data_IF_660933667525
#
_entry.id   IF_660933667525
#
_cell.length_a   1.000
_cell.length_b   1.000
_cell.length_c   1.000
_cell.angle_alpha   90.00
_cell.angle_beta   90.00
_cell.angle_gamma   90.00
#
_symmetry.space_group_name_H-M   'P 1'
#
loop_
_entity.id
_entity.type
_entity.pdbx_description
1 polymer ?
#
# COMPACT_ATOMS: atom_id res chain seq x y z
N UNK A 1 38.23 37.74 1.82
CA UNK A 1 37.43 37.93 1.31
C UNK A 1 37.19 35.90 0.61
N UNK A 2 35.98 35.77 1.06
CA UNK A 2 35.44 34.33 1.53
C UNK A 2 34.97 33.96 0.17
N UNK A 3 34.76 33.06 -0.50
CA UNK A 3 34.52 33.03 -1.55
C UNK A 3 33.38 31.70 -1.34
N UNK A 4 32.17 32.03 -1.94
CA UNK A 4 31.23 30.82 -1.39
C UNK A 4 30.86 30.27 -2.37
N UNK A 5 31.67 28.78 -2.05
CA UNK A 5 31.10 27.59 -3.53
C UNK A 5 29.71 27.45 -3.68
N UNK A 6 29.41 27.35 -4.77
CA UNK A 6 28.25 27.34 -5.14
C UNK A 6 27.38 25.94 -4.45
N UNK A 7 26.70 26.04 -3.81
CA UNK A 7 25.35 25.19 -3.21
C UNK A 7 25.00 24.91 -4.22
N UNK A 8 24.94 23.59 -4.94
CA UNK A 8 24.32 22.66 -5.83
C UNK A 8 23.31 22.10 -5.67
N UNK A 9 21.75 23.07 -5.60
CA UNK A 9 20.65 22.19 -4.84
C UNK A 9 20.56 20.99 -4.73
N UNK A 10 21.19 20.33 -3.87
CA UNK A 10 21.14 18.70 -3.89
C UNK A 10 19.63 18.37 -4.08
N UNK A 11 19.19 17.47 -5.22
CA UNK A 11 17.68 17.54 -5.31
C UNK A 11 17.16 17.16 -4.02
N UNK A 12 16.20 17.79 -3.44
CA UNK A 12 15.47 18.05 -2.25
C UNK A 12 15.58 16.33 -1.60
N UNK A 13 16.62 16.23 -0.83
CA UNK A 13 16.88 14.86 -0.13
C UNK A 13 15.25 14.89 0.69
N UNK A 14 14.68 13.96 -0.18
CA UNK A 14 13.70 13.25 0.45
C UNK A 14 13.97 12.11 1.34
N UNK A 15 13.81 13.21 2.76
CA UNK A 15 14.34 12.27 3.69
C UNK A 15 14.16 10.65 3.75
N UNK A 16 14.72 9.79 4.21
CA UNK A 16 15.27 8.45 3.63
C UNK A 16 14.52 7.69 4.99
N UNK A 17 13.09 8.62 5.36
CA UNK A 17 11.86 7.81 6.03
C UNK A 17 11.59 6.89 4.46
N UNK A 18 11.79 5.89 4.24
CA UNK A 18 10.86 5.13 3.81
C UNK A 18 9.90 4.53 4.15
N UNK A 19 9.17 5.12 3.91
CA UNK A 19 7.13 4.71 4.05
C UNK A 19 7.39 3.38 3.77
N UNK A 20 7.32 2.55 4.47
CA UNK A 20 7.06 1.01 4.09
C UNK A 20 5.96 0.72 3.40
N UNK A 21 6.07 0.46 2.16
CA UNK A 21 4.79 0.00 1.49
C UNK A 21 3.55 -0.76 1.71
N UNK A 22 2.76 -0.42 2.12
CA UNK A 22 1.53 -2.17 2.95
C UNK A 22 1.76 -3.00 1.72
N UNK A 23 1.99 -4.44 2.27
CA UNK A 23 1.48 -5.95 1.10
C UNK A 23 0.32 -5.16 0.34
N UNK A 24 -0.99 -5.42 1.48
CA UNK A 24 -2.25 -5.12 0.65
C UNK A 24 -3.55 -3.95 1.35
N UNK A 25 -3.50 -3.07 0.31
CA UNK A 25 -4.89 -2.69 1.17
C UNK A 25 -5.87 -3.31 0.39
N UNK A 26 -6.83 -3.66 1.17
CA UNK A 26 -8.05 -3.99 1.17
C UNK A 26 -9.55 -2.91 0.82
N UNK A 27 -10.33 -3.35 0.23
CA UNK A 27 -11.21 -2.92 0.32
C UNK A 27 -12.46 -2.48 1.53
N UNK A 28 -11.83 -3.26 2.93
CA UNK A 28 -12.68 -3.21 3.95
C UNK A 28 -11.90 -2.76 4.71
N UNK A 29 -11.02 -1.68 4.93
CA UNK A 29 -10.52 -0.56 5.31
C UNK A 29 -8.89 -1.52 6.20
N UNK A 30 -8.50 -2.79 5.48
CA UNK A 30 -7.67 -3.32 6.31
C UNK A 30 -6.46 -2.90 5.17
N UNK A 31 -5.25 -2.49 6.31
CA UNK A 31 -4.08 -2.55 5.97
C UNK A 31 -2.67 -3.67 6.43
N UNK A 32 -2.15 -4.16 5.41
CA UNK A 32 -1.37 -5.16 5.91
C UNK A 32 0.16 -4.79 5.54
N UNK A 33 1.00 -4.85 6.50
CA UNK A 33 2.37 -4.35 6.58
C UNK A 33 3.15 -5.81 6.77
N UNK A 34 4.41 -5.45 6.27
CA UNK A 34 5.56 -6.88 6.85
C UNK A 34 6.57 -5.67 7.81
N UNK A 35 6.66 -6.29 9.19
CA UNK A 35 7.71 -5.68 9.47
C UNK A 35 8.68 -6.49 9.21
N UNK A 36 9.81 -6.01 8.69
CA UNK A 36 11.03 -6.59 9.01
C UNK A 36 11.81 -6.31 10.03
N UNK A 37 12.40 -7.54 10.58
CA UNK A 37 13.43 -7.56 12.21
C UNK A 37 14.73 -7.51 11.59
N UNK A 38 15.34 -7.31 12.67
CA UNK A 38 17.03 -7.52 12.52
C UNK A 38 17.04 -8.88 12.38
N UNK A 39 16.13 -9.83 12.92
CA UNK A 39 16.19 -11.59 12.73
C UNK A 39 15.54 -11.61 11.62
N UNK A 40 15.62 -12.77 11.02
CA UNK A 40 14.98 -13.68 9.87
C UNK A 40 13.64 -13.71 9.81
N UNK A 41 13.30 -13.41 10.60
CA UNK A 41 12.06 -13.34 11.11
C UNK A 41 11.27 -11.98 11.26
N UNK A 42 10.66 -12.27 9.16
CA UNK A 42 9.84 -11.17 9.25
C UNK A 42 8.23 -11.26 10.10
N UNK A 43 7.39 -10.16 10.59
CA UNK A 43 6.45 -10.37 11.48
C UNK A 43 5.00 -9.58 10.06
N UNK A 44 3.95 -9.79 9.68
CA UNK A 44 2.88 -9.65 9.45
C UNK A 44 1.77 -8.67 10.75
N UNK A 45 1.77 -7.49 10.22
CA UNK A 45 0.63 -6.45 10.84
C UNK A 45 -0.65 -6.55 9.95
N UNK A 46 -1.67 -5.92 10.70
CA UNK A 46 -2.54 -6.10 10.40
C UNK A 46 -3.19 -4.87 11.15
N UNK A 47 -3.51 -3.56 10.04
CA UNK A 47 -4.08 -2.22 10.51
C UNK A 47 -5.33 -2.18 10.11
N UNK A 48 -6.35 -2.15 10.98
CA UNK A 48 -7.76 -2.10 10.86
C UNK A 48 -8.17 -0.90 10.88
N UNK A 49 -8.77 0.31 9.88
CA UNK A 49 -8.89 1.05 9.52
C UNK A 49 -10.89 1.10 9.40
N UNK A 50 -11.31 1.24 10.99
CA UNK A 50 -12.88 0.91 10.31
C UNK A 50 -13.66 2.14 9.76
N UNK A 51 -13.17 3.33 9.54
CA UNK A 51 -13.67 4.55 9.09
C UNK A 51 -12.38 5.41 8.75
N UNK A 52 -12.27 6.08 7.54
CA UNK A 52 -11.53 7.01 6.93
C UNK A 52 -12.07 8.51 7.27
N UNK A 53 -12.75 8.22 7.74
CA UNK A 53 -13.58 10.27 8.20
C UNK A 53 -12.79 10.16 9.11
N UNK A 54 -11.73 11.52 8.79
CA UNK A 54 -10.48 12.27 8.94
C UNK A 54 -10.67 12.97 10.55
N UNK A 55 -11.86 12.56 11.65
CA UNK A 55 -11.74 12.94 12.80
C UNK A 55 -11.23 11.18 13.20
N UNK A 56 -9.88 11.30 14.45
CA UNK A 56 -9.31 10.56 14.92
C UNK A 56 -10.09 8.77 14.37
N UNK A 57 -9.38 8.36 13.67
CA UNK A 57 -9.11 6.66 12.95
C UNK A 57 -9.49 5.91 14.49
N UNK A 58 -10.19 5.41 14.81
CA UNK A 58 -10.71 4.03 15.40
C UNK A 58 -9.35 2.73 15.37
N UNK A 59 -8.25 3.40 15.11
CA UNK A 59 -7.35 2.15 14.73
C UNK A 59 -6.52 1.37 15.25
N UNK A 60 -6.91 0.18 14.99
CA UNK A 60 -6.11 -1.10 15.86
C UNK A 60 -5.48 -1.94 15.14
N UNK A 61 -4.17 -2.40 15.68
CA UNK A 61 -3.40 -3.13 15.38
C UNK A 61 -3.33 -4.51 15.34
N UNK A 62 -3.14 -5.64 14.70
CA UNK A 62 -3.25 -7.14 15.40
C UNK A 62 -1.81 -7.38 14.35
N UNK A 63 -0.85 -8.57 15.59
CA UNK A 63 -0.23 -9.15 14.71
C UNK A 63 -0.50 -10.64 14.34
N UNK A 64 -0.20 -11.46 13.51
CA UNK A 64 -0.49 -12.74 13.24
C UNK A 64 0.66 -14.01 13.64
N UNK A 65 0.24 -14.87 14.33
CA UNK A 65 1.57 -16.12 14.84
C UNK A 65 1.75 -16.80 13.99
N UNK A 66 2.98 -17.65 14.14
CA UNK A 66 3.21 -18.60 12.88
C UNK A 66 2.60 -19.26 12.26
N UNK A 67 1.80 -19.89 12.97
CA UNK A 67 0.60 -20.76 12.82
C UNK A 67 -0.15 -19.95 11.77
N UNK A 68 -0.85 -18.91 11.87
CA UNK A 68 -1.51 -17.95 10.89
C UNK A 68 -1.10 -17.54 9.53
N UNK A 69 0.31 -17.45 9.41
CA UNK A 69 1.13 -16.55 8.48
C UNK A 69 0.48 -16.86 7.39
N UNK A 70 0.85 -19.28 7.13
CA UNK A 70 0.51 -19.15 6.10
C UNK A 70 -0.67 -18.80 5.07
N UNK A 71 -1.50 -18.73 6.40
CA UNK A 71 -3.03 -18.72 6.09
C UNK A 71 -3.08 -17.10 4.96
N UNK A 72 -2.73 -15.95 5.97
CA UNK A 72 -2.70 -14.61 5.25
C UNK A 72 -1.68 -14.48 4.74
N UNK A 73 -0.56 -14.97 4.20
CA UNK A 73 -0.09 -14.80 2.90
C UNK A 73 -0.89 -15.49 1.75
N UNK A 74 -1.26 -16.89 2.21
CA UNK A 74 -2.33 -17.34 0.68
C UNK A 74 -3.45 -15.82 0.56
N UNK A 75 -3.79 -15.71 1.68
CA UNK A 75 -5.13 -14.22 1.63
C UNK A 75 -4.75 -13.26 0.59
N UNK A 76 -3.50 -12.78 1.21
CA UNK A 76 -2.77 -11.41 0.44
C UNK A 76 -2.52 -11.96 -1.13
N UNK A 77 -1.76 -13.12 -0.86
CA UNK A 77 -1.75 -13.37 -2.69
C UNK A 77 -3.19 -13.61 -3.78
N UNK A 78 -3.96 -14.57 -2.80
CA UNK A 78 -5.26 -14.34 -3.66
C UNK A 78 -5.87 -12.87 -4.03
N UNK A 79 -5.69 -11.84 -3.02
CA UNK A 79 -6.44 -10.39 -3.41
C UNK A 79 -5.70 -10.21 -4.20
N UNK A 80 -4.84 -10.06 -4.13
CA UNK A 80 -3.32 -8.88 -5.36
C UNK A 80 -4.05 -9.80 -6.78
N UNK A 81 -4.15 -11.32 -7.24
CA UNK A 81 -4.57 -12.05 -8.02
C UNK A 81 -5.85 -11.33 -8.52
N UNK A 82 -7.17 -11.54 -7.27
CA UNK A 82 -8.11 -10.62 -8.08
C UNK A 82 -8.38 -9.08 -8.13
N UNK A 83 -7.69 -8.59 -7.85
CA UNK A 83 -7.30 -7.16 -8.41
C UNK A 83 -6.71 -6.86 -9.40
N UNK A 84 -5.56 -7.89 -9.77
CA UNK A 84 -5.31 -8.01 -11.54
C UNK A 84 -6.17 -8.11 -12.22
N UNK A 85 -7.09 -9.22 -11.76
CA UNK A 85 -8.15 -9.50 -12.63
C UNK A 85 -9.38 -8.62 -13.04
N UNK A 86 -9.94 -7.63 -11.87
CA UNK A 86 -10.73 -6.78 -12.09
C UNK A 86 -10.09 -5.70 -12.97
N UNK A 87 -8.49 -5.52 -12.74
CA UNK A 87 -8.07 -4.50 -13.85
C UNK A 87 -8.09 -5.09 -15.34
N UNK A 88 -7.72 -6.05 -15.61
CA UNK A 88 -8.09 -6.62 -16.45
C UNK A 88 -9.09 -6.79 -17.75
N UNK A 89 -10.40 -6.91 -16.67
CA UNK A 89 -11.64 -6.66 -16.89
C UNK A 89 -11.93 -5.08 -17.32
N UNK A 90 -11.72 -4.33 -16.09
CA UNK A 90 -12.14 -2.60 -16.44
C UNK A 90 -11.63 -2.36 -17.63
N UNK A 91 -10.04 -2.56 -18.03
CA UNK A 91 -9.34 -2.06 -19.56
C UNK A 91 -10.49 -2.77 -20.67
N UNK A 92 -10.78 -3.77 -20.46
CA UNK A 92 -11.89 -4.72 -21.92
C UNK A 92 -13.09 -4.11 -22.21
N UNK A 93 -13.60 -3.27 -20.96
CA UNK A 93 -15.03 -1.77 -21.57
C UNK A 93 -14.77 -1.81 -22.40
N UNK A 94 -15.74 -1.51 -24.15
CA UNK A 94 -15.60 -0.96 -25.05
C UNK A 94 -16.12 0.53 -24.43
N UNK A 95 -15.13 1.36 -24.81
CA UNK A 95 -15.26 2.69 -24.46
C UNK A 95 -16.73 2.82 -25.84
N UNK A 96 -18.09 3.04 -25.30
CA UNK A 96 -19.05 3.23 -26.10
C UNK A 96 -19.41 4.27 -26.92
N UNK A 97 -18.49 4.50 -27.57
CA UNK A 97 -18.45 5.87 -29.05
C UNK A 97 -20.17 6.56 -29.02
N UNK A 98 -20.48 7.40 -28.54
CA UNK A 98 -21.58 8.44 -28.96
C UNK A 98 -21.10 9.35 -29.46
N UNK A 99 -21.41 9.09 -30.68
CA UNK A 99 -21.41 10.14 -31.73
C UNK A 99 -23.35 10.70 -31.95
N UNK A 100 -23.50 11.58 -31.28
CA UNK A 100 -24.76 12.23 -31.36
C UNK A 100 -24.36 12.92 -33.05
N UNK A 101 -24.87 12.66 -33.77
CA UNK A 101 -25.19 13.74 -35.34
C UNK A 101 -25.80 14.96 -34.45
N UNK A 102 -25.99 15.85 -35.16
CA UNK A 102 -26.69 17.25 -35.00
C UNK A 102 -26.78 17.52 -36.45
#
# INVERSE_FOLDING_TARGET
MLEAKGMVLRKRQISDAMRNEPLLLDGDGHVFWILKSYSDDDTILLQDIKTWDGVAHDERWFTYSDEQRAEIEKYISSSRVKRLKIQDVGYNLPIGSNEAKV
#
